data_IF_736533345969
#
_entry.id   IF_736533345969
#
_cell.length_a   1.000
_cell.length_b   1.000
_cell.length_c   1.000
_cell.angle_alpha   90.00
_cell.angle_beta   90.00
_cell.angle_gamma   90.00
#
_symmetry.space_group_name_H-M   'P 1'
#
loop_
_entity.id
_entity.type
_entity.pdbx_description
1 polymer ?
#
# COMPACT_ATOMS: atom_id res chain seq x y z
N UNK A 1 -5.96 -18.10 13.01
CA UNK A 1 -6.40 -17.26 12.04
C UNK A 1 -7.98 -17.00 12.36
N UNK A 2 -8.02 -16.62 13.96
CA UNK A 2 -9.12 -16.55 14.68
C UNK A 2 -9.29 -15.02 15.41
N UNK A 3 -8.34 -14.14 14.83
CA UNK A 3 -8.08 -12.82 15.79
C UNK A 3 -7.85 -11.74 14.81
N UNK A 4 -7.90 -12.21 12.74
CA UNK A 4 -7.86 -10.86 12.14
C UNK A 4 -9.77 -10.58 11.96
N UNK A 5 -9.79 -9.13 12.30
CA UNK A 5 -10.88 -8.44 12.09
C UNK A 5 -11.09 -8.44 10.62
N UNK A 6 -9.53 -7.83 9.94
CA UNK A 6 -9.87 -7.78 8.26
C UNK A 6 -8.92 -7.89 7.56
N UNK A 7 -8.52 -7.79 6.47
CA UNK A 7 -7.58 -8.50 5.74
C UNK A 7 -6.00 -7.63 5.77
N UNK A 8 -4.97 -8.25 5.70
CA UNK A 8 -4.28 -7.93 5.49
C UNK A 8 -4.23 -7.19 4.28
N UNK A 9 -3.53 -5.61 4.51
CA UNK A 9 -3.48 -4.70 3.07
C UNK A 9 -1.62 -4.42 2.73
N UNK A 10 -1.61 -4.48 1.43
CA UNK A 10 -0.46 -4.30 1.09
C UNK A 10 0.04 -3.44 0.51
N UNK A 11 0.78 -2.54 1.03
CA UNK A 11 1.20 -1.08 0.51
C UNK A 11 2.55 -1.15 -0.19
N UNK A 12 3.27 -1.33 -1.53
CA UNK A 12 4.11 -1.84 -1.78
C UNK A 12 4.27 -0.72 -3.13
N UNK A 13 6.00 -0.59 -3.51
CA UNK A 13 5.86 -0.57 -5.31
C UNK A 13 5.67 -1.71 -6.36
N UNK A 14 5.41 -0.66 -7.35
CA UNK A 14 5.28 -1.85 -8.22
C UNK A 14 5.60 -2.61 -9.02
N UNK A 15 4.91 -4.09 -9.18
CA UNK A 15 5.66 -4.92 -9.86
C UNK A 15 6.14 -4.73 -10.87
N UNK A 16 7.30 -4.02 -11.18
CA UNK A 16 7.42 -3.51 -12.46
C UNK A 16 9.16 -3.19 -12.37
N UNK A 17 10.33 -3.06 -13.19
CA UNK A 17 11.44 -2.76 -13.15
C UNK A 17 11.44 -1.30 -12.60
N UNK A 18 12.44 -0.89 -11.48
CA UNK A 18 12.61 0.26 -10.86
C UNK A 18 13.00 1.17 -12.02
N UNK A 19 12.07 2.70 -11.90
CA UNK A 19 12.36 3.56 -12.81
C UNK A 19 13.78 4.19 -13.18
N UNK A 20 14.10 4.88 -13.76
CA UNK A 20 14.69 6.17 -13.92
C UNK A 20 14.14 7.44 -12.50
N UNK A 21 15.64 7.54 -11.85
CA UNK A 21 15.74 8.56 -11.26
C UNK A 21 14.39 9.29 -10.64
N UNK A 22 14.43 10.11 -12.11
CA UNK A 22 13.13 11.42 -11.97
C UNK A 22 11.74 10.82 -11.91
N UNK A 23 11.50 9.37 -11.95
CA UNK A 23 10.65 8.40 -12.06
C UNK A 23 10.06 7.40 -10.53
N UNK A 24 11.35 7.61 -9.31
CA UNK A 24 10.93 7.19 -8.44
C UNK A 24 10.34 7.43 -7.50
N UNK A 25 9.93 8.78 -7.59
CA UNK A 25 8.63 9.31 -6.72
C UNK A 25 7.43 8.65 -7.32
N UNK A 26 7.20 8.79 -8.31
CA UNK A 26 5.98 8.25 -8.91
C UNK A 26 5.97 6.29 -8.43
N UNK A 27 7.31 5.42 -8.20
CA UNK A 27 7.36 4.08 -7.85
C UNK A 27 7.29 3.84 -6.45
N UNK A 28 7.76 4.32 -5.59
CA UNK A 28 7.62 4.28 -4.55
C UNK A 28 6.40 4.70 -3.41
N UNK A 29 5.72 3.69 -2.35
CA UNK A 29 5.02 4.11 -1.73
C UNK A 29 4.68 5.17 -0.99
N UNK A 30 3.60 5.99 -1.39
CA UNK A 30 3.67 7.48 -0.78
C UNK A 30 2.52 7.09 0.71
N UNK A 31 2.94 8.54 1.91
CA UNK A 31 2.33 8.12 3.11
C UNK A 31 0.98 8.61 3.01
N UNK A 32 0.08 9.02 1.80
CA UNK A 32 -1.40 8.96 1.11
C UNK A 32 -1.84 7.37 1.01
N UNK A 33 -0.69 6.72 0.17
CA UNK A 33 -1.29 4.95 -0.20
C UNK A 33 -1.40 4.43 1.13
N UNK A 34 -0.65 4.52 1.96
CA UNK A 34 -0.43 3.91 3.25
C UNK A 34 -1.75 4.48 4.32
N UNK A 35 -1.62 5.27 4.35
CA UNK A 35 -3.51 6.25 5.13
C UNK A 35 -4.66 5.43 4.20
N UNK A 36 -4.33 5.37 3.03
CA UNK A 36 -5.74 5.11 2.28
C UNK A 36 -5.88 3.13 2.49
N UNK A 37 -4.65 2.55 2.85
CA UNK A 37 -4.70 1.51 2.52
C UNK A 37 -5.37 1.09 4.07
N UNK A 38 -4.81 1.94 5.42
CA UNK A 38 -5.33 1.47 6.98
C UNK A 38 -6.49 1.98 6.97
N UNK A 39 -7.17 2.95 6.19
CA UNK A 39 -8.58 3.22 6.09
C UNK A 39 -9.65 2.28 5.33
N UNK A 40 -8.82 1.93 4.15
CA UNK A 40 -9.61 1.38 3.62
C UNK A 40 -9.81 -0.46 4.86
N UNK A 41 -8.60 -1.06 5.50
CA UNK A 41 -8.44 -1.78 6.48
C UNK A 41 -9.51 -2.03 7.79
N UNK A 42 -9.74 -0.61 8.00
CA UNK A 42 -10.84 -0.11 9.12
C UNK A 42 -12.30 0.40 8.93
N UNK A 43 -12.74 -0.02 7.26
CA UNK A 43 -14.03 0.50 6.97
C UNK A 43 -14.57 -1.31 6.47
N UNK A 44 -13.85 -2.34 6.77
CA UNK A 44 -14.24 -3.28 6.47
C UNK A 44 -14.85 -3.94 7.46
N UNK A 45 -15.80 -4.26 6.93
CA UNK A 45 -17.33 -4.49 8.26
C UNK A 45 -17.84 -6.01 7.68
#
# INVERSE_FOLDING_TARGET
LTFLLAPVQRVCGYDTIMPLYRLEEYYMPSAEQIVDGAVNAMEYT
#
